data_IF_350500981475
#
_entry.id   IF_350500981475
#
_cell.length_a   1.000
_cell.length_b   1.000
_cell.length_c   1.000
_cell.angle_alpha   90.00
_cell.angle_beta   90.00
_cell.angle_gamma   90.00
#
_symmetry.space_group_name_H-M   'P 1'
#
loop_
_entity.id
_entity.type
_entity.pdbx_description
1 polymer ?
#
# COMPACT_ATOMS: atom_id res chain seq x y z
N UNK A 1 2.27 -13.70 5.33
CA UNK A 1 1.93 -13.48 3.82
C UNK A 1 3.34 -12.89 3.24
N UNK A 2 3.77 -14.21 2.00
CA UNK A 2 5.12 -13.54 1.42
C UNK A 2 4.05 -12.84 0.16
N UNK A 3 4.10 -11.55 -0.24
CA UNK A 3 3.41 -10.71 -1.21
C UNK A 3 4.74 -10.39 -2.49
N UNK A 4 5.40 -11.68 -2.48
CA UNK A 4 6.41 -11.47 -3.27
C UNK A 4 6.07 -11.50 -4.61
N UNK A 5 6.40 -10.20 -5.96
CA UNK A 5 5.86 -10.21 -7.06
C UNK A 5 4.49 -9.94 -6.90
N UNK A 6 4.06 -9.54 -6.30
CA UNK A 6 2.40 -8.99 -6.01
C UNK A 6 2.10 -7.88 -6.08
N UNK A 7 1.23 -7.09 -6.94
CA UNK A 7 1.16 -5.40 -6.80
C UNK A 7 -0.29 -5.38 -5.77
N UNK A 8 -0.20 -3.78 -4.82
CA UNK A 8 -1.17 -4.00 -4.22
C UNK A 8 -1.55 -2.51 -4.29
N UNK A 9 -3.11 -2.10 -4.18
CA UNK A 9 -3.93 -0.73 -4.04
C UNK A 9 -4.24 -0.59 -2.98
N UNK A 10 -3.82 0.48 -2.10
CA UNK A 10 -4.64 1.10 -1.23
C UNK A 10 -5.49 2.58 -1.34
N UNK A 11 -6.10 2.29 -0.91
CA UNK A 11 -7.20 4.01 -0.54
C UNK A 11 -7.19 4.89 0.33
N UNK A 12 -7.06 5.60 0.27
CA UNK A 12 -6.69 6.48 1.66
C UNK A 12 -4.74 6.27 2.01
N UNK A 13 -3.98 6.06 1.21
CA UNK A 13 -3.27 5.51 1.57
C UNK A 13 -2.16 6.57 1.58
N UNK A 14 -3.03 7.82 1.84
CA UNK A 14 -1.86 8.94 2.25
C UNK A 14 -1.18 9.48 3.50
N UNK A 15 -2.34 8.82 4.60
CA UNK A 15 -2.09 9.12 5.67
C UNK A 15 -2.29 7.94 6.83
N UNK A 16 -2.21 8.01 8.07
CA UNK A 16 -2.31 7.34 9.23
C UNK A 16 -2.64 5.93 9.13
N UNK A 17 -3.47 5.25 9.03
CA UNK A 17 -3.24 4.11 9.26
C UNK A 17 -3.06 3.24 7.18
N UNK A 18 -3.81 4.02 6.23
CA UNK A 18 -3.29 3.94 4.96
C UNK A 18 -1.96 3.95 4.51
N UNK A 19 -1.45 4.87 4.70
CA UNK A 19 0.21 4.72 4.94
C UNK A 19 0.84 3.90 5.35
N UNK A 20 0.66 3.32 6.38
CA UNK A 20 0.80 2.18 7.57
C UNK A 20 1.23 0.78 7.13
N UNK A 21 -0.36 0.50 6.16
CA UNK A 21 -0.83 -0.10 5.03
C UNK A 21 0.53 -0.72 3.83
N UNK A 22 0.58 0.85 3.54
CA UNK A 22 1.47 0.96 2.20
C UNK A 22 2.40 0.06 2.36
N UNK A 23 3.47 0.46 3.47
CA UNK A 23 4.61 0.68 3.94
C UNK A 23 4.40 -1.57 4.53
N UNK A 24 4.06 -1.79 5.07
CA UNK A 24 3.57 -3.49 5.34
C UNK A 24 3.38 -3.92 4.24
N UNK A 25 3.04 -3.50 3.07
CA UNK A 25 2.59 -4.36 1.95
C UNK A 25 4.40 -4.17 1.03
N UNK A 26 4.85 -3.20 1.27
CA UNK A 26 5.69 -3.26 0.57
C UNK A 26 7.08 -4.41 1.28
N UNK A 27 7.29 -4.17 2.38
CA UNK A 27 7.91 -4.44 3.89
C UNK A 27 7.73 -6.03 3.43
N UNK A 28 6.17 -6.33 3.00
CA UNK A 28 6.13 -7.90 2.54
C UNK A 28 6.48 -8.29 1.54
N UNK A 29 7.14 -7.78 0.06
CA UNK A 29 8.11 -8.01 -1.02
C UNK A 29 6.73 -7.79 -1.64
N UNK A 30 5.80 -6.68 -1.58
CA UNK A 30 5.01 -6.39 -3.08
C UNK A 30 5.87 -5.65 -3.93
N UNK A 31 5.83 -6.52 -5.19
CA UNK A 31 6.26 -5.51 -5.97
C UNK A 31 6.00 -4.06 -6.77
N UNK A 32 4.89 -3.68 -6.13
CA UNK A 32 4.31 -2.18 -6.39
C UNK A 32 2.91 -1.93 -5.35
N UNK A 33 2.39 -1.08 -5.01
CA UNK A 33 1.98 -0.38 -3.93
C UNK A 33 1.12 1.09 -4.18
N UNK A 34 -0.03 1.08 -5.76
CA UNK A 34 -0.42 2.03 -5.64
C UNK A 34 -1.27 3.04 -4.63
N UNK A 35 -1.07 3.75 -4.34
CA UNK A 35 -1.64 4.88 -3.41
C UNK A 35 -3.17 5.24 -4.25
N UNK A 36 -4.25 5.38 -3.88
CA UNK A 36 -5.45 6.31 -3.90
C UNK A 36 -5.79 7.00 -2.86
N UNK A 37 -5.89 8.69 -3.09
CA UNK A 37 -6.01 9.45 -1.82
C UNK A 37 -7.07 10.74 -2.67
N UNK A 38 -7.91 10.85 -2.10
CA UNK A 38 -9.13 11.63 -2.29
C UNK A 38 -8.51 13.36 -2.15
N UNK A 39 -8.34 14.04 -2.87
CA UNK A 39 -8.49 15.95 -2.45
C UNK A 39 -10.22 15.77 -2.69
N UNK A 40 -10.75 16.04 -1.50
CA UNK A 40 -12.15 16.62 -1.47
C UNK A 40 -12.12 17.99 -0.38
#
# INVERSE_FOLDING_TARGET
MSLKGGVGIVTGGGTGIGRAICHALAQAGARAVGVNYSRS
#
